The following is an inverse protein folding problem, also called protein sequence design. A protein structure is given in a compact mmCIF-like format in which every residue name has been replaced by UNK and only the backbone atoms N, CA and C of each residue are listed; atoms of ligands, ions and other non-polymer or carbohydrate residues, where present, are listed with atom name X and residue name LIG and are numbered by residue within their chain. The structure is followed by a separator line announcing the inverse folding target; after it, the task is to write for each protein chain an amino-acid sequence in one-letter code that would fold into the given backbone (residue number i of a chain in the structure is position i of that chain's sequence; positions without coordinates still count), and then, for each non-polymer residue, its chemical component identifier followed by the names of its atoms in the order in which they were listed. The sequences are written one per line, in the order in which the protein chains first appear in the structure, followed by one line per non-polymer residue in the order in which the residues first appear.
data_IF_310853942314
#
_entry.id   IF_310853942314
#
_cell.length_a   1.000
_cell.length_b   1.000
_cell.length_c   1.000
_cell.angle_alpha   90.00
_cell.angle_beta   90.00
_cell.angle_gamma   90.00
#
_symmetry.space_group_name_H-M   'P 1'
#
loop_
_entity.id
_entity.type
_entity.pdbx_description
1 polymer ?
#
# COMPACT_ATOMS: atom_id res chain seq x y z
N UNK A 1 -7.63 12.25 22.13
CA UNK A 1 -7.15 10.58 21.35
C UNK A 1 -5.68 9.78 21.50
N UNK A 2 -5.74 8.81 21.60
CA UNK A 2 -4.62 8.04 22.72
C UNK A 2 -4.06 7.46 21.83
N UNK A 3 -2.44 7.96 21.36
CA UNK A 3 -1.76 7.34 20.61
C UNK A 3 -0.97 5.97 21.33
N UNK A 4 -1.18 4.93 21.14
CA UNK A 4 -0.77 3.36 21.95
C UNK A 4 0.97 3.82 21.67
N UNK A 5 1.35 3.83 19.97
CA UNK A 5 2.51 3.36 19.15
C UNK A 5 2.81 4.45 18.41
N UNK A 6 4.14 4.85 18.04
CA UNK A 6 4.21 5.45 16.88
C UNK A 6 5.17 4.56 16.12
N UNK A 7 5.45 4.60 14.59
CA UNK A 7 6.03 3.87 14.08
C UNK A 7 6.46 4.77 12.67
N UNK A 8 8.05 4.49 12.20
CA UNK A 8 8.27 5.46 11.48
C UNK A 8 8.08 4.84 9.90
N UNK A 9 7.41 3.97 9.66
CA UNK A 9 6.93 3.60 8.52
C UNK A 9 5.51 2.69 8.76
N UNK A 10 5.05 3.32 7.19
CA UNK A 10 3.50 2.07 7.61
C UNK A 10 3.78 0.61 6.97
N UNK A 11 4.64 0.30 6.60
CA UNK A 11 5.10 -1.10 6.59
C UNK A 11 5.86 -1.85 7.71
N UNK A 12 6.07 -1.24 9.14
CA UNK A 12 6.02 -1.76 10.17
C UNK A 12 4.76 -1.57 11.09
N UNK A 13 3.74 -1.42 11.11
CA UNK A 13 2.17 -0.99 11.80
C UNK A 13 1.69 -2.58 11.87
N UNK A 14 1.62 -3.38 10.93
CA UNK A 14 1.16 -4.50 11.34
C UNK A 14 1.84 -5.49 12.27
N UNK A 15 3.19 -5.28 12.04
CA UNK A 15 3.68 -5.79 13.06
C UNK A 15 4.13 -5.53 14.50
N UNK A 16 3.53 -4.00 14.48
CA UNK A 16 3.32 -3.81 15.70
C UNK A 16 1.81 -4.06 16.51
N UNK A 17 0.97 -4.18 16.03
CA UNK A 17 -0.16 -4.93 16.00
C UNK A 17 -0.33 -6.25 16.42
N UNK A 18 0.65 -7.12 15.49
CA UNK A 18 0.80 -8.57 15.99
C UNK A 18 0.08 -8.94 17.26
N UNK A 19 -0.35 -9.28 18.17
CA UNK A 19 -0.52 -10.42 19.58
C UNK A 19 -1.50 -9.22 20.40
N UNK A 20 -1.85 -7.73 19.97
CA UNK A 20 -2.41 -7.07 20.69
C UNK A 20 -3.84 -6.60 20.05
N UNK A 21 -4.84 -6.01 21.19
CA UNK A 21 -5.82 -5.39 21.17
C UNK A 21 -6.12 -4.11 20.39
N UNK A 22 -4.89 -3.86 19.37
CA UNK A 22 -4.99 -2.66 18.74
C UNK A 22 -5.06 -2.57 16.89
N UNK A 23 -5.72 -1.47 16.31
CA UNK A 23 -5.97 -1.54 15.87
C UNK A 23 -5.71 0.08 14.40
N UNK A 24 -5.28 -0.57 13.07
CA UNK A 24 -4.70 0.41 12.53
C UNK A 24 -5.34 0.85 11.16
N UNK A 25 -5.39 1.87 10.71
CA UNK A 25 -5.51 2.11 9.24
C UNK A 25 -4.24 1.57 8.36
N UNK A 26 -4.32 1.14 7.39
CA UNK A 26 -3.16 0.77 5.97
C UNK A 26 -3.52 1.05 4.97
N UNK A 27 -2.62 0.34 3.68
CA UNK A 27 -2.92 0.44 2.75
C UNK A 27 -3.49 -0.77 2.62
N UNK A 28 -4.49 -1.00 1.72
CA UNK A 28 -5.59 -2.55 1.07
C UNK A 28 -4.53 -3.65 1.00
N UNK A 29 -3.24 -3.11 0.15
CA UNK A 29 -2.69 -4.27 -0.49
C UNK A 29 -1.62 -4.36 0.63
N UNK A 30 -1.33 -3.95 1.54
CA UNK A 30 -0.39 -4.05 2.74
C UNK A 30 -1.13 -4.83 3.82
N UNK A 31 -2.59 -4.78 4.27
CA UNK A 31 -3.05 -5.71 4.79
C UNK A 31 -3.18 -7.01 4.04
N UNK A 32 -3.86 -7.00 3.07
CA UNK A 32 -3.93 -8.39 2.28
C UNK A 32 -2.20 -9.05 2.68
N UNK A 33 -1.52 -8.67 1.98
CA UNK A 33 -0.24 -9.34 1.85
C UNK A 33 0.40 -9.83 3.54
N UNK A 34 -0.52 -9.27 4.13
CA UNK A 34 0.18 -9.65 5.90
C UNK A 34 -0.61 -10.45 6.39
N UNK A 35 -2.09 -10.43 6.03
CA UNK A 35 -3.26 -10.88 6.79
C UNK A 35 -2.67 -12.67 7.74
N UNK A 36 -2.53 -13.25 6.56
CA UNK A 36 -2.20 -14.78 7.22
C UNK A 36 -0.83 -15.03 7.67
N UNK A 37 0.32 -14.30 7.16
CA UNK A 37 1.60 -14.14 7.74
C UNK A 37 1.60 -13.50 9.18
N UNK A 38 0.51 -12.73 9.91
CA UNK A 38 0.63 -12.42 10.66
C UNK A 38 -1.04 -12.37 11.52
N UNK A 39 -1.42 -13.41 11.02
CA UNK A 39 -2.60 -13.65 12.01
C UNK A 39 -3.22 -12.68 12.36
N UNK A 40 -3.74 -11.69 11.41
CA UNK A 40 -4.75 -10.29 11.04
C UNK A 40 -5.84 -10.77 10.76
N UNK A 41 -6.49 -9.93 11.14
CA UNK A 41 -7.94 -9.75 10.43
C UNK A 41 -8.24 -8.39 9.59
N UNK A 42 -9.40 -7.78 8.68
CA UNK A 42 -9.16 -6.55 8.37
C UNK A 42 -10.74 -6.25 8.99
N UNK A 43 -11.22 -5.76 9.20
CA UNK A 43 -12.06 -4.81 10.27
C UNK A 43 -12.86 -3.68 9.37
N UNK A 44 -14.50 -4.02 9.51
CA UNK A 44 -15.31 -3.19 8.71
C UNK A 44 -15.13 -1.81 9.44
N UNK A 45 -15.15 -0.46 8.74
CA UNK A 45 -14.88 0.40 9.67
C UNK A 45 -16.45 1.73 9.01
N UNK A 46 -16.99 2.40 9.76
CA UNK A 46 -18.13 3.22 9.17
C UNK A 46 -17.26 4.64 8.07
N UNK A 47 -15.80 5.06 8.32
CA UNK A 47 -15.00 5.75 7.46
C UNK A 47 -14.93 5.90 6.08
N UNK A 48 -15.35 6.57 5.16
CA UNK A 48 -15.26 6.55 3.94
C UNK A 48 -13.92 6.17 3.59
N UNK A 49 -13.55 5.35 2.51
CA UNK A 49 -12.51 5.18 2.20
C UNK A 49 -11.40 6.47 1.47
N UNK A 50 -10.55 6.31 1.75
CA UNK A 50 -9.32 7.08 1.11
C UNK A 50 -8.49 6.74 -0.10
N UNK A 51 -8.43 7.12 -1.19
CA UNK A 51 -7.92 6.16 -2.64
C UNK A 51 -6.70 7.04 -2.68
N UNK A 52 -5.67 6.21 -2.87
CA UNK A 52 -4.02 6.27 -2.82
C UNK A 52 -3.81 6.11 -4.19
N UNK A 53 -3.00 7.27 -4.86
CA UNK A 53 -2.44 7.04 -6.15
C UNK A 53 -1.21 6.59 -6.08
N UNK A 54 -0.88 5.59 -6.08
CA UNK A 54 0.90 5.84 -6.15
C UNK A 54 1.29 6.18 -7.49
N UNK A 55 2.19 6.87 -7.54
CA UNK A 55 2.74 7.35 -8.79
C UNK A 55 4.62 7.52 -8.97
N UNK A 56 4.83 6.85 -9.86
CA UNK A 56 6.40 7.25 -10.50
C UNK A 56 6.86 8.39 -10.94
N UNK A 57 7.91 9.07 -10.23
CA UNK A 57 8.24 10.48 -10.27
C UNK A 57 9.94 10.41 -10.90
N UNK A 58 10.08 10.78 -12.17
CA UNK A 58 11.58 11.26 -12.70
C UNK A 58 11.38 12.79 -12.88
N UNK A 59 12.91 12.87 -13.12
CA UNK A 59 13.59 14.21 -13.47
C UNK A 59 12.94 14.61 -14.99
N UNK A 60 12.19 15.88 -15.10
CA UNK A 60 12.00 16.88 -16.44
C UNK A 60 13.52 15.98 -17.52
N UNK A 61 14.48 16.41 -17.19
CA UNK A 61 16.03 16.23 -18.20
C UNK A 61 16.05 14.79 -18.52
N UNK A 62 15.45 13.76 -17.89
CA UNK A 62 14.99 12.24 -18.22
C UNK A 62 14.14 11.82 -18.91
N UNK A 63 13.28 12.31 -19.46
CA UNK A 63 12.32 12.46 -20.26
C UNK A 63 12.56 11.32 -21.83
N UNK A 64 13.43 11.85 -22.15
CA UNK A 64 13.89 11.15 -23.59
C UNK A 64 14.69 10.44 -23.44
N UNK A 65 14.88 10.08 -21.97
CA UNK A 65 16.00 8.99 -21.56
C UNK A 65 15.36 7.34 -21.76
N UNK A 66 16.51 6.69 -22.95
CA UNK A 66 14.87 5.24 -23.56
C UNK A 66 15.17 4.08 -21.93
N UNK A 67 15.76 4.14 -20.94
CA UNK A 67 15.84 3.55 -19.35
C UNK A 67 14.94 3.45 -19.12
N UNK A 68 14.77 5.19 -19.09
CA UNK A 68 14.18 6.00 -17.85
C UNK A 68 12.63 5.18 -18.72
N UNK A 69 12.13 5.81 -19.82
CA UNK A 69 10.99 5.53 -20.49
C UNK A 69 10.92 4.20 -20.83
N UNK A 70 11.21 3.04 -20.73
CA UNK A 70 11.12 1.52 -20.39
C UNK A 70 10.66 1.43 -19.14
N UNK A 71 11.20 1.87 -17.92
CA UNK A 71 10.63 1.67 -16.91
C UNK A 71 9.14 2.34 -16.54
N UNK A 72 9.21 3.55 -16.95
CA UNK A 72 7.99 3.52 -17.12
C UNK A 72 7.11 2.81 -17.48
N UNK A 73 6.88 2.86 -18.86
CA UNK A 73 6.06 1.46 -19.85
C UNK A 73 5.70 0.12 -18.62
N UNK A 74 6.88 -0.45 -18.44
CA UNK A 74 6.67 -1.21 -17.45
C UNK A 74 6.10 -1.63 -16.11
N UNK A 75 6.42 -0.21 -15.19
CA UNK A 75 5.93 -0.12 -14.18
C UNK A 75 4.26 0.28 -14.00
N UNK A 76 3.87 1.26 -15.35
CA UNK A 76 2.52 1.31 -15.69
C UNK A 76 1.75 0.07 -16.16
N UNK A 77 2.66 -0.82 -17.26
CA UNK A 77 1.94 -2.27 -17.46
C UNK A 77 1.53 -3.06 -16.12
N UNK A 78 2.33 -3.07 -15.27
CA UNK A 78 2.61 -4.02 -14.14
C UNK A 78 1.40 -3.58 -13.01
N UNK A 79 1.47 -1.94 -12.97
CA UNK A 79 -0.09 -1.54 -12.43
C UNK A 79 -0.95 -1.55 -12.66
N UNK A 80 -1.07 -1.87 -14.08
CA UNK A 80 -2.44 -2.17 -15.14
C UNK A 80 -3.05 -3.24 -14.27
N UNK A 81 -2.06 -4.35 -14.56
CA UNK A 81 -2.14 -5.82 -14.54
C UNK A 81 -2.51 -6.00 -12.78
N UNK A 82 -2.23 -5.28 -11.70
CA UNK A 82 -2.11 -5.51 -9.89
C UNK A 82 -3.60 -5.04 -10.01
N UNK A 83 -3.93 -3.56 -10.75
CA UNK A 83 -5.44 -3.02 -10.86
C UNK A 83 -6.28 -4.36 -11.12
N UNK A 84 -6.42 -4.76 -12.29
CA UNK A 84 -7.08 -6.05 -12.83
C UNK A 84 -7.67 -7.02 -12.38
N UNK A 85 -6.38 -7.81 -11.72
CA UNK A 85 -6.49 -8.89 -10.76
C UNK A 85 -6.49 -8.42 -9.24
N UNK A 86 -7.20 -7.14 -8.86
CA UNK A 86 -7.36 -6.64 -7.48
C UNK A 86 -8.99 -7.28 -7.30
N UNK A 87 -9.34 -8.00 -6.11
CA UNK A 87 -10.51 -8.36 -6.04
C UNK A 87 -11.42 -7.00 -5.85
N UNK A 88 -12.30 -7.38 -7.18
CA UNK A 88 -13.44 -6.20 -6.65
C UNK A 88 -14.14 -6.30 -5.12
N UNK A 89 -13.79 -5.34 -4.73
CA UNK A 89 -14.87 -5.09 -3.21
C UNK A 89 -16.18 -5.38 -2.90
#
# INVERSE_FOLDING_TARGET
RLVAVRVTSLLTVPFAIKGTNMCAFVPSRLAHRVLESLDLAIARTPLTQVQITEAAHWHQRRDNDPAVTWLRHLLYDVAIELEDAAPSE
#
